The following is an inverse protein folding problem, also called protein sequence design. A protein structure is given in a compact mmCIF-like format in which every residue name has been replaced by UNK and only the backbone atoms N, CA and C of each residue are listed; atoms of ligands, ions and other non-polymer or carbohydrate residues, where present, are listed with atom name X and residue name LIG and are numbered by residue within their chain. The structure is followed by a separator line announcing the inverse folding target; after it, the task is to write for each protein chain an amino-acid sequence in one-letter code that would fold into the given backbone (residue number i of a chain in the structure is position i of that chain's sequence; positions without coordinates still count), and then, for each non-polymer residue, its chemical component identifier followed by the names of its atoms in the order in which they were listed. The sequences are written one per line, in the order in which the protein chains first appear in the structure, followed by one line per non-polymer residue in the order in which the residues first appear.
data_IF_695457672542
#
_entry.id   IF_695457672542
#
_cell.length_a   1.000
_cell.length_b   1.000
_cell.length_c   1.000
_cell.angle_alpha   90.00
_cell.angle_beta   90.00
_cell.angle_gamma   90.00
#
_symmetry.space_group_name_H-M   'P 1'
#
loop_
_entity.id
_entity.type
_entity.pdbx_description
1 polymer ?
#
# COMPACT_ATOMS: atom_id res chain seq x y z
N UNK A 1 -4.36 9.05 3.03
CA UNK A 1 -3.58 7.68 3.43
C UNK A 1 -4.50 6.60 3.32
N UNK A 2 -5.80 6.59 3.04
CA UNK A 2 -6.45 5.35 3.06
C UNK A 2 -6.61 4.89 1.62
N UNK A 3 -6.10 5.37 0.34
CA UNK A 3 -6.12 4.74 -0.95
C UNK A 3 -5.34 3.55 -1.01
N UNK A 4 -4.07 3.49 -0.68
CA UNK A 4 -3.07 2.61 -0.62
C UNK A 4 -3.30 0.95 -0.33
N UNK A 5 -4.32 0.84 1.44
CA UNK A 5 -4.95 -0.20 1.40
C UNK A 5 -5.69 -0.70 0.48
N UNK A 6 -6.99 0.28 0.16
CA UNK A 6 -7.88 -0.16 -0.74
C UNK A 6 -7.21 -0.81 -2.16
N UNK A 7 -6.47 -0.15 -2.67
CA UNK A 7 -6.15 -0.31 -3.54
C UNK A 7 -5.33 -2.20 -3.70
N UNK A 8 -4.63 -1.90 -2.72
CA UNK A 8 -4.10 -3.46 -2.33
C UNK A 8 -5.21 -4.74 -1.87
N UNK A 9 -6.24 -4.34 -1.70
CA UNK A 9 -7.38 -4.89 -0.99
C UNK A 9 -7.83 -5.28 -2.59
N UNK A 10 -8.52 -4.42 -3.09
CA UNK A 10 -8.70 -4.67 -4.70
C UNK A 10 -8.23 -5.14 -5.45
N UNK A 11 -6.80 -5.38 -5.59
CA UNK A 11 -5.75 -6.18 -6.67
C UNK A 11 -5.64 -7.82 -6.14
N UNK A 12 -5.82 -7.96 -4.87
CA UNK A 12 -6.16 -9.14 -4.31
C UNK A 12 -7.31 -10.01 -4.42
N UNK A 13 -8.06 -9.60 -4.24
CA UNK A 13 -9.67 -9.97 -4.31
C UNK A 13 -10.03 -10.25 -5.54
N UNK A 14 -9.36 -9.61 -6.69
CA UNK A 14 -9.15 -9.82 -8.22
C UNK A 14 -8.68 -11.25 -9.02
N UNK A 15 -7.50 -11.74 -8.86
CA UNK A 15 -7.46 -13.20 -8.65
C UNK A 15 -8.28 -14.30 -7.96
N UNK A 16 -8.16 -13.41 -6.61
CA UNK A 16 -9.59 -14.26 -5.41
C UNK A 16 -10.62 -15.20 -6.04
N UNK A 17 -11.32 -14.11 -6.50
CA UNK A 17 -12.66 -13.80 -7.40
C UNK A 17 -12.48 -14.65 -8.69
N UNK A 18 -11.50 -14.73 -9.52
CA UNK A 18 -11.43 -15.51 -10.62
C UNK A 18 -11.25 -16.60 -10.56
N UNK A 19 -10.46 -17.11 -9.55
CA UNK A 19 -10.27 -18.66 -9.13
C UNK A 19 -11.37 -19.18 -8.45
N UNK A 20 -11.84 -18.44 -7.77
CA UNK A 20 -13.33 -18.86 -7.20
C UNK A 20 -14.81 -19.28 -8.65
N UNK A 21 -14.34 -18.57 -9.23
CA UNK A 21 -15.27 -18.28 -10.83
C UNK A 21 -14.80 -19.82 -11.69
N UNK A 22 -13.58 -20.23 -11.92
CA UNK A 22 -12.61 -20.48 -13.36
C UNK A 22 -12.42 -21.96 -12.39
N UNK A 23 -11.99 -21.70 -10.98
CA UNK A 23 -11.14 -22.83 -10.25
C UNK A 23 -12.55 -24.44 -10.26
N UNK A 24 -13.65 -24.34 -10.37
CA UNK A 24 -14.60 -25.13 -10.65
C UNK A 24 -13.90 -26.69 -11.58
N UNK A 25 -13.62 -25.53 -13.08
CA UNK A 25 -12.80 -26.43 -14.19
C UNK A 25 -12.19 -27.45 -14.09
N UNK A 26 -11.98 -28.40 -15.15
CA UNK A 26 -11.45 -29.63 -14.77
C UNK A 26 -10.37 -29.63 -15.60
N UNK A 27 -9.43 -29.10 -14.88
CA UNK A 27 -7.84 -28.81 -15.39
C UNK A 27 -6.96 -27.34 -14.73
N UNK A 28 -7.63 -27.09 -14.19
CA UNK A 28 -7.11 -25.50 -13.25
C UNK A 28 -6.46 -25.81 -11.86
N UNK A 29 -5.85 -26.61 -11.54
CA UNK A 29 -5.13 -27.06 -10.49
C UNK A 29 -4.71 -26.35 -9.90
N UNK A 30 -3.83 -25.71 -10.54
CA UNK A 30 -2.59 -24.73 -10.57
C UNK A 30 -3.36 -23.38 -10.12
N UNK A 31 -4.93 -22.77 -10.49
CA UNK A 31 -5.29 -21.48 -10.24
C UNK A 31 -6.00 -21.58 -9.16
N UNK A 32 -6.49 -23.41 -8.82
CA UNK A 32 -6.75 -23.51 -7.31
C UNK A 32 -5.86 -23.25 -6.07
N UNK A 33 -4.64 -23.68 -6.67
CA UNK A 33 -3.28 -23.66 -5.83
C UNK A 33 -3.00 -22.27 -5.67
N UNK A 34 -2.93 -21.13 -6.10
CA UNK A 34 -2.79 -20.34 -6.28
C UNK A 34 -4.15 -19.50 -5.60
N UNK A 35 -5.60 -19.53 -5.52
CA UNK A 35 -6.49 -19.24 -4.84
C UNK A 35 -6.23 -20.02 -3.42
N UNK A 36 -6.13 -20.96 -2.80
CA UNK A 36 -5.89 -21.20 -1.80
C UNK A 36 -4.65 -21.00 -1.30
N UNK A 37 -3.54 -20.21 -1.70
CA UNK A 37 -2.33 -19.79 -1.21
C UNK A 37 -2.48 -18.06 -0.98
N UNK A 38 -3.82 -18.11 -1.32
CA UNK A 38 -3.94 -16.25 -1.69
C UNK A 38 -5.75 -16.02 -0.76
N UNK A 39 -5.54 -17.08 -0.08
CA UNK A 39 -6.49 -17.37 0.96
C UNK A 39 -6.08 -16.70 2.16
N UNK A 40 -7.08 -16.06 3.06
CA UNK A 40 -6.87 -15.10 4.35
C UNK A 40 -6.88 -16.42 5.20
N UNK A 41 -5.27 -16.19 6.10
CA UNK A 41 -4.95 -17.42 6.96
C UNK A 41 -3.86 -17.95 6.77
N UNK A 42 -2.54 -18.00 5.75
CA UNK A 42 -1.48 -18.22 5.07
C UNK A 42 -0.75 -16.84 5.46
N UNK A 43 0.05 -17.33 5.96
CA UNK A 43 1.42 -16.46 6.16
C UNK A 43 2.12 -16.14 5.00
N UNK A 44 1.37 -16.21 3.30
CA UNK A 44 2.26 -16.11 2.33
C UNK A 44 1.52 -15.04 1.89
N UNK A 45 0.12 -15.42 1.73
CA UNK A 45 -1.24 -14.30 1.52
C UNK A 45 0.16 -13.12 2.75
N UNK A 46 -0.23 -13.08 4.14
CA UNK A 46 -0.03 -11.97 4.74
C UNK A 46 1.26 -10.71 4.62
N UNK A 47 2.23 -11.52 4.10
CA UNK A 47 3.45 -11.05 3.40
C UNK A 47 3.22 -10.68 1.82
N UNK A 48 2.55 -11.45 1.21
CA UNK A 48 2.39 -10.76 -0.18
C UNK A 48 1.47 -9.18 0.12
N UNK A 49 0.41 -9.62 1.07
CA UNK A 49 -0.46 -7.88 1.20
C UNK A 49 0.54 -7.34 1.90
N UNK A 50 1.01 -7.28 2.78
CA UNK A 50 2.32 -6.23 3.34
C UNK A 50 3.15 -5.89 2.14
N UNK A 51 3.72 -6.16 0.97
CA UNK A 51 4.54 -6.29 0.26
C UNK A 51 3.61 -5.11 -1.08
N UNK A 52 2.39 -5.53 -0.85
CA UNK A 52 1.64 -4.77 -1.98
C UNK A 52 0.95 -3.31 -1.00
N UNK A 53 1.12 -3.47 0.16
CA UNK A 53 0.81 -1.99 0.88
C UNK A 53 1.84 -1.01 0.80
N UNK A 54 3.17 -1.46 0.84
CA UNK A 54 4.21 -0.82 1.22
C UNK A 54 4.61 -0.21 -0.77
N UNK A 55 4.30 -1.41 -1.18
CA UNK A 55 4.82 -0.58 -3.09
C UNK A 55 3.51 0.37 -3.46
N UNK A 56 2.34 0.22 -2.88
CA UNK A 56 1.09 0.97 -3.01
C UNK A 56 1.02 2.45 -2.92
N UNK A 57 1.69 2.42 -1.51
CA UNK A 57 2.20 3.50 -0.86
C UNK A 57 3.12 4.59 -1.05
N UNK A 58 4.13 3.95 -1.57
CA UNK A 58 5.32 4.37 -2.32
C UNK A 58 4.79 4.96 -3.76
N UNK A 59 4.34 4.02 -4.44
CA UNK A 59 3.74 4.85 -6.22
C UNK A 59 2.40 5.46 -6.13
N UNK A 60 1.26 5.85 -5.06
CA UNK A 60 0.71 6.70 -5.13
C UNK A 60 1.69 7.89 -4.97
N UNK A 61 2.29 7.83 -3.82
CA UNK A 61 2.99 9.30 -3.20
C UNK A 61 3.63 9.86 -4.34
N UNK A 62 5.01 8.93 -5.03
CA UNK A 62 5.57 9.40 -6.39
C UNK A 62 4.86 9.88 -7.33
N UNK A 63 3.16 9.41 -7.57
CA UNK A 63 2.40 9.77 -8.91
C UNK A 63 2.00 10.94 -8.42
N UNK A 64 1.19 11.50 -7.53
CA UNK A 64 0.72 12.44 -6.77
C UNK A 64 1.60 13.38 -6.63
N UNK A 65 2.88 13.54 -5.70
CA UNK A 65 3.87 14.34 -5.30
C UNK A 65 5.01 14.40 -6.43
N UNK A 66 4.96 15.92 -6.82
CA UNK A 66 5.40 16.38 -7.95
C UNK A 66 7.28 17.54 -6.87
N UNK A 67 8.25 17.06 -6.45
CA UNK A 67 8.94 17.78 -5.54
C UNK A 67 9.47 19.25 -6.65
N UNK A 68 9.27 18.77 -7.63
CA UNK A 68 10.12 20.01 -8.06
C UNK A 68 9.23 20.90 -8.31
N UNK A 69 7.62 20.70 -8.92
CA UNK A 69 6.54 21.45 -9.16
C UNK A 69 6.10 22.71 -7.68
N UNK A 70 6.52 21.72 -6.52
CA UNK A 70 6.16 22.01 -5.33
C UNK A 70 7.37 23.31 -5.22
N UNK A 71 8.29 22.90 -5.55
CA UNK A 71 9.91 23.56 -5.20
C UNK A 71 9.47 25.42 -5.94
N UNK A 72 9.28 25.13 -7.56
CA UNK A 72 8.51 26.05 -8.36
C UNK A 72 7.76 26.87 -7.44
N UNK A 73 6.93 26.31 -7.31
CA UNK A 73 5.63 26.94 -6.95
C UNK A 73 5.88 27.91 -5.71
N UNK A 74 6.85 27.38 -4.74
CA UNK A 74 7.41 27.62 -3.47
C UNK A 74 8.22 29.54 -3.95
N UNK A 75 9.08 28.91 -5.23
CA UNK A 75 9.62 30.55 -5.91
C UNK A 75 8.55 31.47 -6.33
N UNK A 76 7.83 30.93 -7.28
CA UNK A 76 6.73 31.87 -7.53
C UNK A 76 6.11 32.35 -6.26
N UNK A 77 5.92 31.87 -5.53
CA UNK A 77 4.76 32.61 -4.73
C UNK A 77 5.62 33.48 -3.43
N UNK A 78 7.28 34.04 -3.40
CA UNK A 78 8.14 34.09 -3.06
C UNK A 78 8.38 33.91 -1.47
N UNK A 79 7.65 32.42 -1.69
CA UNK A 79 8.65 31.77 -0.20
C UNK A 79 10.03 31.31 -0.38
N UNK A 80 10.77 30.22 0.33
CA UNK A 80 11.05 29.74 0.33
C UNK A 80 12.19 28.95 1.85
N UNK A 81 12.84 27.50 1.47
CA UNK A 81 12.56 26.84 3.02
C UNK A 81 14.19 27.78 3.26
N UNK A 82 14.13 28.24 4.76
CA UNK A 82 15.29 28.54 5.23
C UNK A 82 16.80 27.60 4.93
N UNK A 83 17.71 28.03 4.45
CA UNK A 83 19.05 27.33 4.51
C UNK A 83 18.95 27.02 3.24
N UNK A 84 18.05 26.56 2.22
CA UNK A 84 18.48 25.80 0.86
C UNK A 84 17.74 27.17 -0.01
N UNK A 85 19.00 26.86 -1.22
CA UNK A 85 18.64 28.10 -2.23
C UNK A 85 17.59 27.36 -2.74
N UNK A 86 16.58 28.64 -3.52
CA UNK A 86 15.69 28.14 -4.27
C UNK A 86 15.87 27.40 -5.64
N UNK A 87 14.89 26.49 -6.08
CA UNK A 87 15.44 25.82 -7.29
C UNK A 87 15.07 24.25 -6.73
N UNK A 88 16.03 23.59 -7.03
CA UNK A 88 16.58 22.09 -7.23
C UNK A 88 17.07 21.74 -6.13
N UNK A 89 17.84 22.91 -5.33
CA UNK A 89 18.11 22.10 -4.29
C UNK A 89 16.88 21.97 -3.02
N UNK A 90 16.03 23.21 -3.20
CA UNK A 90 14.84 22.99 -2.62
C UNK A 90 13.92 21.52 -2.73
N UNK A 91 13.87 21.12 -3.95
CA UNK A 91 13.29 20.29 -4.63
C UNK A 91 13.91 18.67 -4.52
N UNK A 92 15.43 18.48 -3.70
CA UNK A 92 15.71 17.40 -3.51
C UNK A 92 15.74 17.59 -1.94
N UNK A 93 15.66 18.66 -1.54
CA UNK A 93 15.32 18.67 -0.11
C UNK A 93 14.16 17.96 0.60
N UNK A 94 13.14 18.89 -0.37
CA UNK A 94 11.49 18.06 -0.07
C UNK A 94 11.31 16.87 -0.79
N UNK A 95 11.90 15.95 -1.96
CA UNK A 95 11.89 14.66 -2.55
C UNK A 95 12.68 13.89 -1.11
N UNK A 96 13.67 14.18 -0.41
CA UNK A 96 14.08 13.72 0.94
C UNK A 96 13.48 13.52 2.12
N UNK A 97 13.17 14.55 2.32
CA UNK A 97 11.84 14.51 3.50
C UNK A 97 10.43 13.90 3.22
N UNK A 98 10.10 13.90 1.77
CA UNK A 98 9.27 13.14 1.35
C UNK A 98 8.92 11.48 1.46
N UNK A 99 10.24 10.99 0.77
CA UNK A 99 10.61 9.66 0.56
C UNK A 99 10.79 8.94 1.81
N UNK A 100 11.44 9.80 3.63
CA UNK A 100 11.17 9.29 4.58
C UNK A 100 10.16 9.40 5.35
N UNK A 101 9.11 10.41 5.31
CA UNK A 101 8.04 10.73 5.72
C UNK A 101 6.88 8.94 5.30
N UNK A 102 7.21 8.93 3.88
CA UNK A 102 6.62 8.00 3.14
C UNK A 102 6.89 6.63 3.87
N UNK A 103 7.99 6.25 4.33
CA UNK A 103 8.51 4.97 4.97
C UNK A 103 7.88 4.85 5.67
N UNK A 104 8.36 6.22 6.97
CA UNK A 104 7.27 5.56 8.12
C UNK A 104 6.02 5.30 7.46
N UNK A 105 4.95 6.18 6.96
CA UNK A 105 3.80 6.02 7.00
C UNK A 105 3.68 4.40 6.73
N UNK A 106 4.29 3.90 5.14
CA UNK A 106 4.29 2.93 4.86
C UNK A 106 4.31 1.85 5.77
N UNK A 107 5.07 1.66 6.58
CA UNK A 107 5.59 0.88 7.89
C UNK A 107 4.34 1.04 8.94
N UNK A 108 3.88 2.02 9.73
CA UNK A 108 2.61 2.17 9.98
C UNK A 108 0.90 1.54 9.32
N UNK A 109 0.67 1.79 8.47
CA UNK A 109 -0.07 1.79 7.86
C UNK A 109 0.13 -0.03 7.53
N UNK A 110 1.35 -0.62 7.14
CA UNK A 110 1.09 -2.24 7.15
C UNK A 110 0.95 -2.62 8.56
N UNK A 111 1.72 -1.90 9.45
CA UNK A 111 1.24 -2.58 10.95
C UNK A 111 -0.14 -2.20 11.42
N UNK A 112 -1.01 -1.35 10.95
CA UNK A 112 -2.28 -1.26 10.67
C UNK A 112 -3.54 -2.56 10.53
N UNK A 113 -3.24 -2.11 9.42
CA UNK A 113 -3.61 -3.31 8.37
C UNK A 113 -3.18 -5.09 9.01
N UNK A 114 -1.83 -5.24 9.37
CA UNK A 114 -2.07 -6.70 9.46
C UNK A 114 -2.23 -7.19 11.18
N UNK A 115 -2.31 -6.05 11.82
CA UNK A 115 -2.94 -6.35 13.25
C UNK A 115 -4.33 -7.26 13.08
N UNK A 116 -5.60 -6.83 12.32
CA UNK A 116 -6.62 -7.77 12.36
C UNK A 116 -6.47 -9.03 11.59
N UNK A 117 -5.79 -9.04 10.62
CA UNK A 117 -5.22 -10.35 9.86
C UNK A 117 -4.67 -11.65 11.11
N UNK A 118 -3.59 -10.88 11.71
CA UNK A 118 -2.82 -11.69 12.98
C UNK A 118 -3.89 -12.08 13.57
N UNK A 119 -5.13 -11.13 14.34
CA UNK A 119 -6.03 -11.83 15.29
C UNK A 119 -7.06 -12.77 14.80
N UNK A 120 -7.85 -12.74 13.41
CA UNK A 120 -8.45 -13.56 12.84
C UNK A 120 -7.83 -14.99 12.54
N UNK A 121 -6.44 -14.98 12.58
CA UNK A 121 -5.41 -16.64 12.14
C UNK A 121 -5.66 -16.94 14.04
N UNK A 122 -5.15 -15.79 15.16
CA UNK A 122 -4.74 -16.98 15.85
C UNK A 122 -5.93 -17.08 16.93
N UNK A 123 -7.32 -15.97 17.37
CA UNK A 123 -8.23 -16.34 17.95
C UNK A 123 -9.39 -16.88 17.17
N UNK A 124 -9.33 -16.90 16.08
CA UNK A 124 -10.50 -17.69 15.08
C UNK A 124 -12.08 -16.64 15.65
N UNK A 125 -11.67 -15.56 15.67
CA UNK A 125 -13.15 -14.58 16.27
C UNK A 125 -12.64 -13.88 15.06
N UNK A 126 -14.35 -13.79 14.36
CA UNK A 126 -14.25 -12.69 13.07
C UNK A 126 -14.31 -11.38 13.50
N UNK A 127 -13.09 -10.99 13.78
CA UNK A 127 -13.12 -9.66 14.37
C UNK A 127 -13.93 -8.14 13.09
N UNK A 128 -14.74 -8.29 12.76
CA UNK A 128 -15.58 -7.19 11.81
C UNK A 128 -15.77 -6.22 13.15
N UNK A 129 -14.64 -5.14 12.94
CA UNK A 129 -14.44 -3.95 13.70
C UNK A 129 -15.64 -2.78 12.60
N UNK A 130 -16.44 -3.51 11.58
CA UNK A 130 -17.75 -2.40 11.20
C UNK A 130 -18.63 -3.64 10.86
N UNK A 131 -20.23 -2.79 11.55
CA UNK A 131 -21.10 -3.47 12.08
C UNK A 131 -21.72 -3.82 10.41
N UNK A 132 -21.44 -4.78 9.93
CA UNK A 132 -22.23 -6.09 9.07
C UNK A 132 -21.20 -6.88 8.76
#
# INVERSE_FOLDING_TARGET
GVIPPIFASSIILFPASLGSWFGQSDGMSWLKDIATTLSPGQPVYTLVYAGMIIFFCFFYTALVFNPREIADNLKKSGAFVPGIRPGAQTAGYIDKVVSRLTFAGAAYLTVVCLIPELLIVKWNVPFYFGGT
#
